data_IF_302146144999
#
_entry.id   IF_302146144999
#
_cell.length_a   1.000
_cell.length_b   1.000
_cell.length_c   1.000
_cell.angle_alpha   90.00
_cell.angle_beta   90.00
_cell.angle_gamma   90.00
#
_symmetry.space_group_name_H-M   'P 1'
#
loop_
_entity.id
_entity.type
_entity.pdbx_description
1 polymer ?
#
# COMPACT_ATOMS: atom_id res chain seq x y z
N UNK A 1 -12.82 -24.87 52.58
CA UNK A 1 -12.11 -24.87 50.57
C UNK A 1 -13.05 -24.28 50.41
N UNK A 2 -13.50 -23.64 50.00
CA UNK A 2 -14.54 -23.74 48.55
C UNK A 2 -14.81 -22.13 48.15
N UNK A 3 -13.92 -20.92 48.25
CA UNK A 3 -14.00 -19.55 47.52
C UNK A 3 -12.91 -19.13 46.69
N UNK A 4 -12.54 -19.77 46.22
CA UNK A 4 -11.54 -19.21 45.29
C UNK A 4 -10.88 -19.46 44.12
N UNK A 5 -12.11 -19.58 43.15
CA UNK A 5 -12.12 -20.19 41.83
C UNK A 5 -13.43 -19.34 40.77
N UNK A 6 -13.91 -18.37 41.64
CA UNK A 6 -14.81 -17.58 40.26
C UNK A 6 -13.87 -16.24 40.00
N UNK A 7 -12.81 -15.75 39.77
CA UNK A 7 -12.15 -14.25 39.55
C UNK A 7 -10.97 -14.57 38.36
N UNK A 8 -10.78 -15.69 38.30
CA UNK A 8 -9.96 -15.96 37.54
C UNK A 8 -10.72 -16.22 35.66
N UNK A 9 -12.15 -15.92 35.42
CA UNK A 9 -12.78 -16.16 34.21
C UNK A 9 -12.95 -14.40 33.72
N UNK A 10 -13.13 -13.59 34.42
CA UNK A 10 -13.22 -11.91 34.42
C UNK A 10 -12.12 -11.04 33.61
N UNK A 11 -10.86 -11.87 33.58
CA UNK A 11 -9.71 -11.26 33.16
C UNK A 11 -9.04 -11.15 32.03
N UNK A 12 -10.12 -12.29 31.16
CA UNK A 12 -9.48 -13.12 29.73
C UNK A 12 -10.31 -12.04 28.37
N UNK A 13 -11.75 -11.32 29.11
CA UNK A 13 -12.57 -10.92 28.43
C UNK A 13 -11.81 -9.20 27.59
N UNK A 14 -10.75 -9.04 27.89
CA UNK A 14 -10.44 -7.30 28.15
C UNK A 14 -9.78 -7.02 27.03
N UNK A 15 -9.17 -8.17 26.46
CA UNK A 15 -8.16 -7.73 25.34
C UNK A 15 -8.52 -8.25 23.78
N UNK A 16 -9.90 -8.44 23.53
CA UNK A 16 -10.38 -8.16 22.10
C UNK A 16 -11.05 -7.40 21.49
N UNK A 17 -9.81 -6.24 21.93
CA UNK A 17 -9.97 -4.64 21.13
C UNK A 17 -9.78 -5.33 19.74
N UNK A 18 -10.82 -4.93 18.70
CA UNK A 18 -10.91 -5.02 17.09
C UNK A 18 -9.41 -4.26 17.18
N UNK A 19 -8.24 -4.38 16.69
CA UNK A 19 -7.14 -3.85 15.82
C UNK A 19 -7.75 -3.75 14.77
N UNK A 20 -8.18 -2.24 14.33
CA UNK A 20 -8.51 -1.67 13.05
C UNK A 20 -7.15 -1.39 13.04
N UNK A 21 -6.86 -2.05 11.56
CA UNK A 21 -5.75 -1.81 10.99
C UNK A 21 -6.11 -0.29 10.09
N UNK A 22 -5.08 0.83 10.39
CA UNK A 22 -5.46 1.64 9.11
C UNK A 22 -4.99 1.24 8.28
N UNK A 23 -5.97 1.45 7.03
CA UNK A 23 -5.97 1.07 6.00
C UNK A 23 -4.99 2.67 5.17
N UNK A 24 -4.16 2.56 4.24
CA UNK A 24 -3.37 3.35 3.26
C UNK A 24 -4.53 4.11 2.32
N UNK A 25 -4.52 5.15 2.16
CA UNK A 25 -5.89 6.16 1.25
C UNK A 25 -5.47 6.17 0.33
N UNK A 26 -6.42 5.95 -0.60
CA UNK A 26 -6.16 6.02 -2.42
C UNK A 26 -6.92 7.42 -2.82
N UNK A 27 -6.24 8.62 -2.99
CA UNK A 27 -7.37 9.71 -3.39
C UNK A 27 -7.33 9.95 -4.78
N UNK A 28 -6.84 9.08 -5.52
CA UNK A 28 -6.66 9.53 -7.09
C UNK A 28 -6.65 7.53 -7.77
N UNK A 29 -7.66 7.96 -8.94
CA UNK A 29 -7.68 6.83 -10.00
C UNK A 29 -6.15 6.32 -10.60
N UNK A 30 -6.11 5.40 -10.84
CA UNK A 30 -5.14 4.79 -10.83
C UNK A 30 -4.70 5.00 -12.54
N UNK A 31 -3.15 5.10 -12.77
CA UNK A 31 -3.08 5.59 -14.06
C UNK A 31 -2.26 4.33 -14.46
N UNK A 32 -2.46 4.26 -15.93
CA UNK A 32 -1.38 3.43 -17.03
C UNK A 32 -0.03 3.74 -16.56
N UNK A 33 0.85 3.04 -16.62
CA UNK A 33 2.03 2.89 -16.71
C UNK A 33 2.54 2.96 -17.99
N UNK A 34 3.45 3.49 -19.13
CA UNK A 34 3.73 3.12 -20.43
C UNK A 34 5.60 2.62 -20.31
N UNK A 35 5.79 1.42 -20.89
CA UNK A 35 7.07 1.00 -20.75
C UNK A 35 8.01 2.16 -21.90
N UNK A 36 8.79 2.55 -21.41
CA UNK A 36 9.84 3.17 -22.57
C UNK A 36 11.38 2.95 -22.20
N UNK A 37 11.91 2.09 -23.34
CA UNK A 37 12.76 1.34 -22.94
C UNK A 37 13.50 0.33 -21.57
N UNK A 38 14.17 0.89 -20.64
CA UNK A 38 14.40 0.28 -19.47
C UNK A 38 13.81 0.70 -18.42
N UNK A 39 12.92 2.05 -18.32
CA UNK A 39 12.10 2.66 -17.51
C UNK A 39 10.68 2.77 -17.78
N UNK A 40 9.54 3.15 -16.96
CA UNK A 40 7.94 3.28 -17.11
C UNK A 40 7.68 4.78 -17.18
N UNK A 41 6.98 5.35 -17.91
CA UNK A 41 6.17 6.62 -17.61
C UNK A 41 5.01 6.85 -17.56
N UNK A 42 4.78 7.88 -16.35
CA UNK A 42 3.51 8.84 -16.96
C UNK A 42 2.89 8.85 -17.61
N UNK A 43 1.44 9.21 -17.95
CA UNK A 43 0.75 9.89 -19.56
C UNK A 43 1.34 11.24 -19.08
N UNK A 44 1.07 12.40 -20.01
CA UNK A 44 1.21 13.82 -19.82
C UNK A 44 0.69 14.26 -18.95
N UNK A 45 -0.55 13.92 -18.55
CA UNK A 45 -1.75 14.55 -17.60
C UNK A 45 -1.03 14.22 -16.36
N UNK A 46 -0.48 13.24 -15.97
CA UNK A 46 -0.16 12.97 -14.54
C UNK A 46 1.12 14.31 -14.21
N UNK A 47 0.80 14.98 -13.87
CA UNK A 47 1.20 16.41 -12.88
C UNK A 47 1.40 15.94 -11.38
N UNK A 48 1.73 15.29 -10.91
CA UNK A 48 2.06 14.44 -9.29
C UNK A 48 3.45 14.70 -9.10
N UNK A 49 4.16 14.84 -8.02
CA UNK A 49 5.73 14.67 -7.70
C UNK A 49 6.05 12.94 -7.40
N UNK A 50 7.04 13.31 -7.09
CA UNK A 50 7.46 11.32 -7.30
C UNK A 50 7.25 11.02 -5.61
N UNK A 51 6.59 12.24 -4.46
CA UNK A 51 6.75 11.86 -3.14
C UNK A 51 5.18 11.38 -2.92
N UNK A 52 4.90 10.53 -1.97
CA UNK A 52 3.17 9.89 -1.81
C UNK A 52 3.16 8.70 -2.46
N UNK A 53 1.86 8.32 -2.42
CA UNK A 53 1.62 6.55 -2.79
C UNK A 53 0.91 7.38 -4.41
N UNK A 54 0.88 6.00 -5.48
CA UNK A 54 0.67 6.07 -6.83
C UNK A 54 0.18 4.93 -7.14
N UNK A 55 -1.37 4.94 -6.97
CA UNK A 55 -1.95 3.83 -7.92
C UNK A 55 -1.73 4.04 -9.26
N UNK A 56 -1.01 2.87 -10.08
CA UNK A 56 -0.70 2.68 -11.72
C UNK A 56 -1.05 1.40 -11.33
N UNK A 57 -1.53 1.07 -12.79
CA UNK A 57 -1.81 -0.06 -13.66
C UNK A 57 -0.30 -0.22 -14.53
N UNK A 58 0.14 -1.38 -14.25
CA UNK A 58 1.22 -1.48 -14.70
C UNK A 58 1.47 -3.40 -14.98
N UNK A 59 2.11 -3.69 -16.21
CA UNK A 59 2.19 -5.36 -16.47
C UNK A 59 0.62 -6.02 -16.14
N UNK A 60 -0.27 -5.35 -16.58
CA UNK A 60 -1.58 -5.70 -15.83
C UNK A 60 -2.34 -5.74 -15.04
N UNK A 61 -1.77 -5.62 -13.84
CA UNK A 61 -1.63 -5.62 -12.57
C UNK A 61 -2.04 -4.23 -11.95
N UNK A 62 -3.14 -3.67 -11.03
CA UNK A 62 -3.32 -2.74 -10.24
C UNK A 62 -2.39 -2.39 -9.21
N UNK A 63 -1.33 -1.66 -8.79
CA UNK A 63 -0.18 -1.47 -8.35
C UNK A 63 -0.18 -0.22 -7.17
N UNK A 64 0.09 0.01 -5.89
CA UNK A 64 0.60 0.65 -5.35
C UNK A 64 1.49 0.99 -5.04
N UNK A 65 2.56 2.02 -5.46
CA UNK A 65 4.09 2.75 -5.79
C UNK A 65 4.08 3.25 -4.48
N UNK A 66 5.30 3.47 -4.10
CA UNK A 66 5.86 4.03 -3.00
C UNK A 66 7.54 4.25 -3.33
N UNK A 67 8.35 5.72 -3.26
CA UNK A 67 9.56 5.93 -3.34
C UNK A 67 10.33 4.34 -2.27
N UNK A 68 10.12 4.47 -0.81
CA UNK A 68 10.74 4.09 0.13
C UNK A 68 10.08 2.61 0.20
N UNK A 69 10.62 1.72 0.34
CA UNK A 69 10.30 0.27 1.05
C UNK A 69 8.97 0.46 2.46
N UNK A 70 8.17 -0.11 2.50
CA UNK A 70 6.95 -0.30 3.73
C UNK A 70 7.09 -1.13 3.92
N UNK A 71 7.51 -1.85 5.26
CA UNK A 71 7.10 -2.85 5.89
C UNK A 71 5.94 -3.22 6.53
N UNK A 72 5.22 -2.64 6.38
CA UNK A 72 3.55 -2.52 6.69
C UNK A 72 3.23 -3.74 5.66
N UNK A 73 4.25 -3.97 4.22
CA UNK A 73 3.17 -4.07 2.98
C UNK A 73 4.43 -5.35 2.29
N UNK A 74 5.33 -5.87 3.44
CA UNK A 74 5.85 -6.89 2.84
C UNK A 74 5.50 -8.04 2.35
N UNK A 75 4.33 -8.62 3.14
CA UNK A 75 3.97 -9.75 2.51
C UNK A 75 2.81 -9.70 1.48
N UNK A 76 3.16 -8.24 0.95
CA UNK A 76 2.21 -8.04 -0.38
C UNK A 76 3.44 -8.42 -1.77
N UNK A 77 2.93 -8.89 -2.93
CA UNK A 77 3.97 -8.81 -4.23
C UNK A 77 4.48 -7.52 -4.11
N UNK A 78 5.89 -7.40 -4.40
CA UNK A 78 6.44 -5.75 -4.75
C UNK A 78 6.94 -6.18 -6.12
N UNK A 79 6.64 -5.57 -6.89
CA UNK A 79 7.81 -4.89 -8.43
C UNK A 79 8.65 -4.08 -8.34
N UNK A 80 9.49 -3.87 -8.33
CA UNK A 80 10.49 -2.60 -8.10
C UNK A 80 11.14 -2.16 -10.15
N UNK A 81 10.50 -1.15 -10.13
CA UNK A 81 10.86 -0.23 -11.34
C UNK A 81 11.14 0.89 -11.14
N UNK A 82 12.16 1.04 -12.58
CA UNK A 82 12.57 2.42 -12.61
C UNK A 82 11.25 3.13 -13.31
N UNK A 83 10.91 4.09 -13.14
CA UNK A 83 9.90 5.22 -13.33
C UNK A 83 10.94 6.81 -13.57
N UNK A 84 10.35 6.82 -15.27
CA UNK A 84 10.78 8.45 -14.88
C UNK A 84 10.10 9.50 -15.04
N UNK A 85 10.54 10.00 -14.01
CA UNK A 85 9.47 11.72 -13.66
C UNK A 85 9.89 12.80 -13.69
N UNK A 86 9.52 13.76 -14.55
CA UNK A 86 10.01 15.31 -14.69
C UNK A 86 11.54 14.92 -14.83
N UNK A 87 12.01 13.89 -16.36
CA UNK A 87 13.15 14.44 -15.96
C UNK A 87 13.85 13.52 -15.01
N UNK A 88 13.81 12.41 -14.45
CA UNK A 88 14.40 12.64 -13.30
C UNK A 88 13.88 10.59 -13.07
N UNK A 89 14.91 9.87 -12.96
CA UNK A 89 14.72 8.21 -12.79
C UNK A 89 14.68 8.05 -11.01
N UNK A 90 13.79 7.09 -11.16
CA UNK A 90 13.54 7.13 -9.72
C UNK A 90 13.09 4.79 -9.54
N UNK A 91 13.84 4.62 -8.57
CA UNK A 91 13.67 3.36 -8.22
C UNK A 91 12.13 2.90 -7.08
N UNK A 92 11.30 2.61 -7.78
CA UNK A 92 9.84 2.48 -7.08
C UNK A 92 9.83 1.03 -6.79
N UNK A 93 9.20 0.91 -5.39
CA UNK A 93 8.30 -0.01 -4.77
C UNK A 93 7.08 -0.09 -5.24
N UNK A 94 6.49 -0.91 -6.03
CA UNK A 94 5.15 -1.12 -6.68
C UNK A 94 4.36 -2.51 -6.05
N UNK A 95 4.20 -2.48 -4.89
CA UNK A 95 3.27 -3.29 -4.01
C UNK A 95 1.77 -3.58 -4.85
N UNK A 96 1.38 -5.23 -4.83
CA UNK A 96 0.23 -5.79 -5.69
C UNK A 96 -1.14 -4.32 -5.03
N UNK A 97 -2.30 -4.28 -5.13
CA UNK A 97 -3.02 -3.14 -4.32
C UNK A 97 -4.15 -4.86 -3.87
N UNK A 98 -4.24 -4.67 -2.90
CA UNK A 98 -4.50 -5.64 -1.99
C UNK A 98 -5.91 -4.64 -0.93
N UNK A 99 -7.16 -4.70 -0.72
CA UNK A 99 -7.97 -3.90 -0.36
C UNK A 99 -7.80 -4.31 1.54
N UNK A 100 -7.43 -5.18 1.66
CA UNK A 100 -6.81 -5.53 3.16
C UNK A 100 -5.74 -4.15 3.96
N UNK A 101 -4.90 -4.01 2.80
CA UNK A 101 -3.76 -2.90 3.19
C UNK A 101 -4.44 -1.39 2.95
N UNK A 102 -5.24 -1.01 1.56
CA UNK A 102 -5.15 -0.23 0.53
C UNK A 102 -6.93 0.45 0.84
N UNK A 103 -7.39 1.08 0.45
CA UNK A 103 -8.77 2.15 0.80
C UNK A 103 -9.26 3.07 -0.39
N UNK A 104 -9.77 3.06 -1.50
CA UNK A 104 -10.26 4.01 -2.47
C UNK A 104 -11.05 4.96 -1.89
N UNK A 105 -10.81 6.13 -2.35
CA UNK A 105 -11.53 7.23 -1.95
C UNK A 105 -11.36 8.64 -3.20
N UNK A 106 -12.23 7.91 -3.89
CA UNK A 106 -12.36 9.35 -4.88
C UNK A 106 -13.45 9.50 -5.90
#
# INVERSE_FOLDING_TARGET
>A
MKNMMGCILCLVLCFLSPVSSARILLTTKPVVLEAQGDAYLFPDSYHRNANGFHFVYVMGTYRVCHLNPLPILAHLDVLRINIELHGQRFLWNCYVYDPRFFEIDY
#
